data_IF_902972333166
#
_entry.id   IF_902972333166
#
_cell.length_a   1.000
_cell.length_b   1.000
_cell.length_c   1.000
_cell.angle_alpha   90.00
_cell.angle_beta   90.00
_cell.angle_gamma   90.00
#
_symmetry.space_group_name_H-M   'P 1'
#
loop_
_entity.id
_entity.type
_entity.pdbx_description
1 polymer ?
#
# COMPACT_ATOMS: atom_id res chain seq x y z
N UNK A 1 4.95 1.63 -5.19
CA UNK A 1 4.03 1.50 -5.16
C UNK A 1 3.21 1.70 -6.38
N UNK A 2 3.07 0.99 -7.70
CA UNK A 2 2.40 1.34 -8.88
C UNK A 2 1.05 0.97 -9.00
N UNK A 3 0.04 2.10 -9.71
CA UNK A 3 -0.93 2.31 -9.98
C UNK A 3 -1.15 2.54 -11.68
N UNK A 4 -2.22 1.60 -11.86
CA UNK A 4 -2.87 1.91 -13.36
C UNK A 4 -3.94 2.97 -13.32
N UNK A 5 -3.48 4.33 -13.93
CA UNK A 5 -4.39 5.44 -14.12
C UNK A 5 -5.10 5.57 -14.88
N UNK A 6 -5.31 4.86 -16.23
CA UNK A 6 -6.46 4.99 -16.84
C UNK A 6 -5.82 3.94 -18.04
N UNK A 7 -6.98 2.89 -18.14
CA UNK A 7 -6.69 1.76 -19.69
C UNK A 7 -7.16 0.14 -19.14
N UNK A 8 -7.66 -0.65 -19.78
CA UNK A 8 -7.75 -1.71 -19.58
C UNK A 8 -5.99 -2.70 -19.92
N UNK A 9 -4.96 -2.83 -19.09
CA UNK A 9 -3.89 -3.40 -19.60
C UNK A 9 -4.37 -4.93 -19.68
N UNK A 10 -3.42 -5.18 -20.88
CA UNK A 10 -3.57 -7.01 -21.10
C UNK A 10 -3.03 -7.50 -19.80
N UNK A 11 -3.53 -8.81 -19.77
CA UNK A 11 -2.58 -9.85 -19.06
C UNK A 11 -1.02 -9.90 -19.09
N UNK A 12 -0.61 -9.68 -20.16
CA UNK A 12 0.57 -9.75 -20.95
C UNK A 12 1.20 -8.53 -19.94
N UNK A 13 1.13 -7.12 -20.08
CA UNK A 13 1.65 -6.38 -19.81
C UNK A 13 1.67 -6.16 -18.30
N UNK A 14 0.70 -6.93 -17.40
CA UNK A 14 0.29 -7.01 -15.71
C UNK A 14 1.67 -8.11 -15.63
N UNK A 15 1.74 -9.27 -16.48
CA UNK A 15 2.75 -10.18 -16.08
C UNK A 15 4.40 -9.53 -15.83
N UNK A 16 4.35 -8.97 -17.31
CA UNK A 16 5.80 -8.40 -17.47
C UNK A 16 6.29 -7.61 -16.46
N UNK A 17 5.27 -6.52 -15.76
CA UNK A 17 5.18 -5.70 -14.67
C UNK A 17 5.46 -5.97 -13.17
N UNK A 18 4.45 -7.45 -13.41
CA UNK A 18 4.64 -7.90 -11.97
C UNK A 18 6.16 -8.72 -11.86
N UNK A 19 6.76 -9.17 -12.72
CA UNK A 19 8.06 -10.00 -13.34
C UNK A 19 8.80 -8.95 -12.63
N UNK A 20 8.63 -7.44 -13.06
CA UNK A 20 9.82 -6.60 -12.69
C UNK A 20 9.96 -6.03 -11.14
N UNK A 21 8.24 -6.05 -11.01
CA UNK A 21 8.28 -5.10 -9.49
C UNK A 21 8.87 -6.33 -8.59
N UNK A 22 9.28 -7.68 -8.73
CA UNK A 22 9.37 -8.82 -8.06
C UNK A 22 11.26 -9.33 -7.87
N UNK A 23 11.22 -8.91 -9.28
CA UNK A 23 13.02 -8.79 -9.75
C UNK A 23 13.53 -7.45 -8.47
N UNK A 24 12.94 -6.33 -8.57
CA UNK A 24 13.41 -5.36 -7.70
C UNK A 24 13.37 -5.44 -6.16
N UNK A 25 12.00 -6.68 -6.04
CA UNK A 25 11.66 -6.58 -4.68
C UNK A 25 12.35 -7.80 -3.92
N UNK A 26 13.22 -8.47 -4.64
CA UNK A 26 14.27 -9.84 -4.23
C UNK A 26 15.71 -9.20 -3.73
N UNK A 27 16.04 -7.88 -4.23
CA UNK A 27 16.79 -7.13 -3.33
C UNK A 27 16.99 -6.45 -1.76
N UNK A 28 15.77 -6.38 -1.33
CA UNK A 28 15.14 -5.59 -0.55
C UNK A 28 15.51 -6.65 0.98
N UNK A 29 16.25 -6.16 2.25
CA UNK A 29 16.24 -7.00 3.20
C UNK A 29 15.10 -7.25 4.12
N UNK A 30 14.89 -8.53 4.49
CA UNK A 30 13.65 -8.67 5.51
C UNK A 30 13.20 -7.43 6.45
N UNK A 31 12.28 -7.36 6.17
CA UNK A 31 11.29 -6.41 7.28
C UNK A 31 11.14 -6.60 9.06
N UNK A 32 12.61 -6.09 9.52
CA UNK A 32 12.56 -6.00 10.43
C UNK A 32 11.04 -5.68 11.47
N UNK A 33 10.13 -6.86 12.28
CA UNK A 33 8.90 -6.58 12.63
C UNK A 33 8.69 -5.45 14.01
N UNK A 34 9.34 -4.51 13.74
CA UNK A 34 8.73 -3.28 14.83
C UNK A 34 7.47 -2.77 14.43
N UNK A 35 7.15 -3.09 15.74
CA UNK A 35 5.45 -2.53 16.05
C UNK A 35 4.84 -1.62 15.67
N UNK A 36 4.18 -1.53 15.00
CA UNK A 36 3.36 -0.18 14.05
C UNK A 36 1.60 -0.67 14.71
N UNK A 37 1.24 -1.61 15.70
CA UNK A 37 -0.20 -1.56 15.61
C UNK A 37 -1.33 -0.69 16.66
N UNK A 38 -0.49 -0.28 17.39
CA UNK A 38 -0.87 0.60 18.20
C UNK A 38 -2.07 1.60 17.79
N UNK A 39 -1.16 2.66 17.53
CA UNK A 39 -2.02 3.41 16.62
C UNK A 39 -3.57 3.62 15.89
N UNK A 40 -3.23 2.68 14.68
CA UNK A 40 -4.22 2.55 14.01
C UNK A 40 -5.66 1.79 14.52
N UNK A 41 -5.21 0.38 15.39
CA UNK A 41 -6.63 -0.58 16.59
C UNK A 41 -7.24 0.69 17.58
N UNK A 42 -6.12 1.64 18.62
CA UNK A 42 -7.20 2.89 18.61
C UNK A 42 -7.62 3.81 18.78
N UNK A 43 -7.70 3.85 17.24
CA UNK A 43 -8.48 5.17 16.45
C UNK A 43 -9.30 4.67 15.76
N UNK A 44 -9.54 2.81 15.29
CA UNK A 44 -11.09 1.95 14.94
C UNK A 44 -11.75 2.17 16.44
N UNK A 45 -11.43 1.46 17.55
CA UNK A 45 -12.10 1.83 18.84
C UNK A 45 -12.58 3.12 18.91
N UNK A 46 -12.22 3.99 18.82
CA UNK A 46 -12.90 5.56 18.95
C UNK A 46 -13.67 6.20 17.47
N UNK A 47 -14.09 4.87 16.72
CA UNK A 47 -14.59 5.33 15.41
C UNK A 47 -13.86 6.47 14.78
N UNK A 48 -12.75 6.92 14.82
CA UNK A 48 -12.35 8.33 14.55
C UNK A 48 -11.74 7.25 12.35
N UNK A 49 -12.56 7.05 12.15
CA UNK A 49 -12.22 6.84 10.71
C UNK A 49 -12.34 8.17 10.06
N UNK A 50 -10.77 7.65 8.73
CA UNK A 50 -10.50 8.87 8.20
C UNK A 50 -11.86 9.40 6.94
N UNK A 51 -12.70 10.92 6.77
CA UNK A 51 -13.77 11.24 6.38
C UNK A 51 -13.84 10.27 4.61
N UNK A 52 -14.55 10.29 3.80
CA UNK A 52 -13.91 9.79 2.24
C UNK A 52 -13.72 10.78 2.15
N UNK A 53 -12.60 10.55 0.71
CA UNK A 53 -12.43 12.21 0.20
C UNK A 53 -10.73 12.38 -0.16
N UNK A 54 -10.28 13.64 -0.97
CA UNK A 54 -9.35 13.76 -1.19
C UNK A 54 -8.49 13.83 -0.16
N UNK A 55 -6.97 13.00 -0.07
CA UNK A 55 -6.52 13.14 1.38
C UNK A 55 -6.47 12.73 2.75
N UNK A 56 -8.05 11.78 2.61
CA UNK A 56 -7.89 11.49 4.02
C UNK A 56 -6.82 10.49 4.65
N UNK A 57 -6.48 9.35 3.56
CA UNK A 57 -5.60 8.66 3.87
C UNK A 57 -4.17 8.53 3.94
N UNK A 58 -3.80 9.99 3.90
CA UNK A 58 -2.56 10.52 4.16
C UNK A 58 -2.42 10.90 5.61
N UNK A 59 -3.36 10.75 7.01
CA UNK A 59 -3.25 10.38 8.52
C UNK A 59 -3.09 8.99 8.17
N UNK A 60 -3.31 8.09 7.45
CA UNK A 60 -3.08 6.61 8.08
C UNK A 60 -1.95 5.80 7.88
N UNK A 61 -0.77 6.78 7.19
CA UNK A 61 0.05 5.93 7.57
C UNK A 61 1.22 6.74 8.13
N UNK A 62 1.40 7.61 9.59
CA UNK A 62 1.96 8.31 10.23
C UNK A 62 1.72 7.74 11.51
#
# INVERSE_FOLDING_TARGET
MFSVVRGTPTAEELAALTAVVVALSSDSPEPDTGTPHRTWVRRNQLRLAPLPGPGSWKRSGR
#
